data_IF_319744013778
#
_entry.id   IF_319744013778
#
_cell.length_a   1.000
_cell.length_b   1.000
_cell.length_c   1.000
_cell.angle_alpha   90.00
_cell.angle_beta   90.00
_cell.angle_gamma   90.00
#
_symmetry.space_group_name_H-M   'P 1'
#
loop_
_entity.id
_entity.type
_entity.pdbx_description
1 polymer ?
#
# COMPACT_ATOMS: atom_id res chain seq x y z
N UNK A 1 -13.56 14.94 17.93
CA UNK A 1 -12.91 14.85 17.09
C UNK A 1 -13.07 16.78 16.21
N UNK A 2 -12.25 16.90 16.04
CA UNK A 2 -11.91 18.21 14.92
C UNK A 2 -12.06 17.28 13.75
N UNK A 3 -13.05 17.75 12.55
CA UNK A 3 -12.39 17.41 11.14
C UNK A 3 -11.42 18.06 11.18
N UNK A 4 -10.53 17.19 10.73
CA UNK A 4 -8.95 17.61 10.41
C UNK A 4 -8.78 17.58 8.93
N UNK A 5 -10.01 18.60 8.16
CA UNK A 5 -10.20 18.94 7.07
C UNK A 5 -8.65 20.02 6.64
N UNK A 6 -7.47 20.25 7.40
CA UNK A 6 -6.49 20.94 7.21
C UNK A 6 -4.98 19.89 6.53
N UNK A 7 -5.12 20.82 5.49
CA UNK A 7 -3.61 20.18 4.68
C UNK A 7 -2.62 19.87 5.64
N UNK A 8 -1.41 18.80 5.16
CA UNK A 8 -0.30 18.93 6.25
C UNK A 8 0.70 20.42 6.60
N UNK A 9 0.52 20.95 5.27
CA UNK A 9 1.12 22.12 5.32
C UNK A 9 0.45 23.56 6.28
N UNK A 10 -0.79 23.20 6.55
CA UNK A 10 -2.06 24.17 7.30
C UNK A 10 -1.77 23.72 8.73
N UNK A 11 -1.76 22.60 8.87
CA UNK A 11 -1.85 22.08 10.19
C UNK A 11 -0.20 22.53 10.96
N UNK A 12 1.06 22.81 10.13
CA UNK A 12 1.90 23.44 10.70
C UNK A 12 2.32 24.25 11.08
N UNK A 13 0.99 25.17 10.10
CA UNK A 13 1.44 26.56 9.79
C UNK A 13 0.10 26.78 11.57
N UNK A 14 -0.78 26.56 11.09
CA UNK A 14 -1.92 26.38 12.51
C UNK A 14 -1.00 26.47 13.88
N UNK A 15 -0.38 24.85 13.93
CA UNK A 15 0.82 25.34 15.39
C UNK A 15 1.76 25.93 15.70
N UNK A 16 2.56 26.36 14.62
CA UNK A 16 2.97 28.22 14.31
C UNK A 16 2.40 29.35 15.18
N UNK A 17 1.48 29.22 14.58
CA UNK A 17 0.48 30.79 14.95
C UNK A 17 0.16 30.56 16.19
N UNK A 18 -0.31 29.45 17.24
CA UNK A 18 -0.44 28.92 18.09
C UNK A 18 0.77 28.81 19.40
N UNK A 19 1.99 28.90 18.72
CA UNK A 19 2.98 29.09 19.35
C UNK A 19 3.47 27.87 20.18
N UNK A 20 2.67 26.61 19.65
CA UNK A 20 2.98 25.06 20.38
C UNK A 20 4.07 25.02 20.92
N UNK A 21 5.05 24.68 22.32
CA UNK A 21 6.19 23.97 22.28
C UNK A 21 6.05 23.50 23.82
N UNK A 22 7.00 22.48 24.06
CA UNK A 22 6.96 21.60 25.15
C UNK A 22 8.46 21.87 25.23
N UNK A 23 8.45 22.49 26.26
CA UNK A 23 9.71 21.88 26.63
C UNK A 23 10.19 21.95 28.20
N UNK A 24 10.33 20.49 28.63
CA UNK A 24 11.12 19.83 29.44
C UNK A 24 12.11 19.33 29.56
N UNK A 25 13.10 20.36 30.41
CA UNK A 25 14.36 20.09 31.27
C UNK A 25 14.26 18.60 32.52
N UNK A 26 15.37 18.09 32.54
CA UNK A 26 15.11 17.02 33.85
C UNK A 26 14.78 17.57 34.88
N UNK A 27 15.09 19.11 35.36
CA UNK A 27 14.60 19.37 36.28
C UNK A 27 12.71 19.86 36.22
N UNK A 28 12.28 20.06 35.07
CA UNK A 28 11.24 20.37 35.02
C UNK A 28 10.12 19.38 34.40
N UNK A 29 10.57 18.38 34.29
CA UNK A 29 9.87 17.09 33.87
C UNK A 29 9.64 16.43 35.72
N UNK A 30 11.02 16.39 36.68
CA UNK A 30 11.30 15.75 37.84
C UNK A 30 9.91 16.31 38.72
N UNK A 31 9.71 18.44 38.26
CA UNK A 31 8.55 18.46 38.88
C UNK A 31 7.35 18.48 38.02
N UNK A 32 7.17 17.91 37.11
CA UNK A 32 5.39 17.78 36.92
C UNK A 32 5.42 16.74 37.13
N UNK A 33 6.50 15.46 37.24
CA UNK A 33 6.12 14.00 38.01
C UNK A 33 5.60 13.88 39.20
N UNK A 34 6.12 15.18 40.08
CA UNK A 34 6.19 15.38 41.47
C UNK A 34 4.56 15.85 41.76
N UNK A 35 4.27 17.00 40.62
CA UNK A 35 2.95 16.76 40.83
C UNK A 35 1.85 16.35 40.01
N UNK A 36 2.43 15.52 39.47
CA UNK A 36 1.53 14.11 39.40
C UNK A 36 1.11 13.00 40.47
N UNK A 37 2.14 12.36 41.24
CA UNK A 37 2.30 11.98 42.48
C UNK A 37 1.55 12.97 43.57
N UNK A 38 1.62 13.52 43.23
CA UNK A 38 0.77 14.54 44.82
C UNK A 38 -0.66 14.67 44.34
N UNK A 39 -0.97 14.90 42.98
CA UNK A 39 -2.41 14.97 42.10
C UNK A 39 -3.05 13.15 42.51
N UNK A 40 -2.38 12.19 42.72
CA UNK A 40 -2.81 10.85 42.90
C UNK A 40 -3.19 10.37 43.69
N UNK A 41 -2.06 10.90 44.66
CA UNK A 41 -2.44 10.71 46.16
C UNK A 41 -3.52 11.50 46.95
N UNK A 42 -4.10 12.50 46.47
CA UNK A 42 -4.95 13.40 46.83
C UNK A 42 -6.73 12.73 47.22
N UNK A 43 -7.08 12.52 48.29
CA UNK A 43 -8.25 12.54 48.80
C UNK A 43 -9.36 13.25 48.48
N UNK A 44 -8.83 14.82 49.11
CA UNK A 44 -10.35 16.01 48.82
C UNK A 44 -9.44 17.01 48.50
N UNK A 45 -9.96 17.60 47.57
CA UNK A 45 -9.65 19.00 47.13
C UNK A 45 -8.85 19.28 45.74
N UNK A 46 -8.75 20.32 45.30
CA UNK A 46 -7.27 20.91 44.61
C UNK A 46 -5.85 21.14 44.63
N UNK A 47 -5.09 21.01 44.09
CA UNK A 47 -3.62 21.59 44.08
C UNK A 47 -3.84 22.78 44.17
N UNK A 48 -3.00 23.59 45.44
CA UNK A 48 -2.74 25.11 46.10
C UNK A 48 -1.72 25.55 45.48
N UNK A 49 -1.51 26.48 45.25
CA UNK A 49 0.26 27.02 44.91
C UNK A 49 0.94 26.67 46.00
N UNK A 50 0.78 26.46 47.22
CA UNK A 50 1.31 26.62 48.24
C UNK A 50 2.29 25.26 48.23
N UNK A 51 0.53 24.28 48.31
CA UNK A 51 1.92 22.44 47.75
C UNK A 51 2.39 22.58 46.29
N UNK A 52 2.33 23.09 45.44
CA UNK A 52 3.19 23.44 43.94
C UNK A 52 4.70 24.06 44.55
N UNK A 53 4.41 24.62 44.97
CA UNK A 53 5.97 25.41 46.03
C UNK A 53 6.55 24.61 47.09
N UNK A 54 6.22 23.75 47.61
CA UNK A 54 6.17 22.90 48.51
C UNK A 54 7.08 21.52 47.58
N UNK A 55 6.44 21.22 46.56
CA UNK A 55 6.47 20.04 45.91
C UNK A 55 7.80 20.65 44.83
N UNK A 56 7.69 21.85 44.39
CA UNK A 56 9.06 22.03 43.91
C UNK A 56 10.15 22.69 44.61
N UNK A 57 10.24 22.67 46.41
CA UNK A 57 11.42 22.72 46.78
C UNK A 57 11.58 21.32 47.38
N UNK A 58 11.31 20.44 47.29
CA UNK A 58 12.01 19.22 47.59
C UNK A 58 12.53 18.85 45.58
N UNK A 59 12.02 18.76 44.59
CA UNK A 59 13.22 18.96 42.90
C UNK A 59 14.16 20.01 43.58
N UNK A 60 14.24 20.91 43.98
CA UNK A 60 15.65 21.81 44.29
C UNK A 60 16.43 20.92 44.62
N UNK A 61 16.24 20.87 46.03
CA UNK A 61 16.78 20.08 46.86
C UNK A 61 17.34 18.71 46.65
N UNK A 62 16.76 17.90 45.76
CA UNK A 62 17.45 16.83 44.51
C UNK A 62 18.56 17.50 43.96
N UNK A 63 18.34 18.72 43.00
CA UNK A 63 18.98 19.40 42.15
C UNK A 63 20.49 20.21 43.00
N UNK A 64 20.26 20.04 44.30
CA UNK A 64 20.99 20.72 45.12
C UNK A 64 21.26 21.92 44.44
N UNK A 65 20.07 23.23 44.11
CA UNK A 65 20.12 24.69 43.82
C UNK A 65 19.62 25.62 45.23
N UNK A 66 20.36 26.65 44.94
CA UNK A 66 20.30 27.83 46.06
C UNK A 66 18.68 27.64 46.58
N UNK A 67 18.23 28.05 48.28
CA UNK A 67 17.57 28.00 48.66
C UNK A 67 16.90 29.20 48.73
N UNK A 68 17.67 30.23 48.62
CA UNK A 68 17.09 31.59 48.53
C UNK A 68 16.56 32.28 47.74
N UNK A 69 16.45 31.23 46.35
CA UNK A 69 15.51 31.89 45.07
C UNK A 69 14.68 30.82 44.99
N UNK A 70 13.97 29.83 45.87
CA UNK A 70 13.40 28.86 45.66
C UNK A 70 11.69 29.29 44.73
N UNK A 71 11.08 30.31 46.28
CA UNK A 71 9.76 31.08 45.77
C UNK A 71 9.52 31.61 44.06
N UNK A 72 10.77 31.51 43.98
CA UNK A 72 10.67 33.21 42.40
C UNK A 72 10.83 31.99 41.04
N UNK A 73 11.53 30.82 41.74
CA UNK A 73 12.19 29.37 40.96
C UNK A 73 10.70 28.92 40.32
N UNK A 74 10.11 28.58 41.59
CA UNK A 74 8.78 27.66 41.88
C UNK A 74 7.81 28.49 40.67
N UNK A 75 7.81 30.32 41.08
CA UNK A 75 6.61 30.88 39.94
C UNK A 75 6.65 30.78 38.98
N UNK A 76 8.42 30.84 38.63
CA UNK A 76 8.78 30.69 37.15
C UNK A 76 8.23 29.59 36.29
N UNK A 77 8.40 28.52 37.16
CA UNK A 77 8.24 26.77 37.03
C UNK A 77 6.90 26.13 36.51
N UNK A 78 6.11 27.42 37.70
CA UNK A 78 4.27 27.26 37.73
C UNK A 78 3.55 27.66 36.33
N UNK A 79 4.33 28.90 36.30
CA UNK A 79 3.98 29.57 35.30
C UNK A 79 4.30 29.58 33.34
N UNK A 80 5.60 28.59 33.60
CA UNK A 80 5.77 28.03 32.33
C UNK A 80 5.00 27.07 31.93
N UNK A 81 4.95 25.95 33.04
CA UNK A 81 4.24 24.41 33.04
C UNK A 81 2.75 25.33 32.48
N UNK A 82 2.03 26.69 33.39
CA UNK A 82 0.54 26.87 32.31
C UNK A 82 0.62 27.35 30.93
N UNK A 83 1.80 28.47 30.59
CA UNK A 83 1.97 28.85 29.62
C UNK A 83 2.11 27.84 28.63
N UNK A 84 2.78 26.62 28.69
CA UNK A 84 3.04 25.06 28.08
C UNK A 84 1.44 24.32 27.90
N UNK A 85 0.58 24.81 28.74
CA UNK A 85 -0.59 24.18 28.69
C UNK A 85 -0.50 22.42 29.30
N UNK A 86 0.73 22.34 30.20
CA UNK A 86 0.38 21.01 30.77
C UNK A 86 -0.31 20.76 32.10
N UNK A 87 -0.23 22.23 32.96
CA UNK A 87 -1.27 22.74 34.07
C UNK A 87 -2.23 23.58 33.82
N UNK A 88 -3.32 24.03 34.05
CA UNK A 88 -4.33 24.71 34.36
C UNK A 88 -4.21 25.51 35.66
N UNK A 89 -4.47 27.03 35.59
CA UNK A 89 -4.87 27.63 36.92
C UNK A 89 -6.23 28.00 36.81
N UNK A 90 -7.13 27.83 38.04
CA UNK A 90 -7.82 28.55 38.10
C UNK A 90 -8.00 29.06 39.52
N UNK A 91 -8.38 30.59 39.41
CA UNK A 91 -8.69 31.86 40.29
C UNK A 91 -9.81 31.45 40.68
N UNK A 92 -10.23 31.29 42.23
CA UNK A 92 -10.75 31.16 43.11
C UNK A 92 -11.51 32.72 43.34
N UNK A 93 -12.70 33.03 43.23
CA UNK A 93 -12.77 34.21 43.87
C UNK A 93 -13.72 33.97 45.54
N UNK A 94 -14.09 33.03 46.05
CA UNK A 94 -14.44 32.46 47.09
C UNK A 94 -13.31 32.36 48.35
N UNK A 95 -12.67 32.09 47.73
CA UNK A 95 -11.33 31.98 48.99
C UNK A 95 -10.32 33.32 48.33
N UNK A 96 -9.35 34.41 49.40
CA UNK A 96 -8.81 35.27 49.60
C UNK A 96 -7.21 35.04 48.65
N UNK A 97 -7.07 34.94 47.22
CA UNK A 97 -5.78 34.58 46.28
C UNK A 97 -5.18 33.52 46.61
N UNK A 98 -6.11 32.35 46.47
CA UNK A 98 -6.47 30.91 46.56
C UNK A 98 -6.49 30.65 44.80
N UNK A 99 -5.30 30.59 44.52
CA UNK A 99 -5.41 29.92 42.93
C UNK A 99 -5.10 28.34 42.95
N UNK A 100 -5.97 27.21 42.22
CA UNK A 100 -5.82 25.89 42.36
C UNK A 100 -5.88 25.52 40.69
N UNK A 101 -4.53 24.23 41.04
CA UNK A 101 -4.16 24.15 39.93
C UNK A 101 -4.60 22.48 39.65
N UNK A 102 -4.65 22.26 37.96
CA UNK A 102 -5.20 20.85 37.82
C UNK A 102 -3.84 20.45 36.91
N UNK A 103 -3.78 19.01 36.44
CA UNK A 103 -2.84 18.66 35.31
C UNK A 103 -4.11 18.25 33.44
N UNK A 104 -3.51 18.77 33.41
CA UNK A 104 -4.22 18.87 31.71
C UNK A 104 -4.29 17.75 31.05
N UNK A 105 -4.94 17.35 29.98
CA UNK A 105 -4.72 15.98 29.17
C UNK A 105 -3.66 15.52 28.85
N UNK A 106 -3.23 16.86 28.56
CA UNK A 106 -1.27 16.72 27.98
C UNK A 106 -0.38 16.58 29.15
N UNK A 107 -0.78 17.29 30.23
CA UNK A 107 0.11 16.81 31.73
C UNK A 107 0.08 15.13 32.03
N UNK A 108 -1.40 15.05 32.13
CA UNK A 108 -1.75 13.38 32.68
C UNK A 108 -1.08 12.94 31.50
N UNK A 109 -0.74 12.85 29.87
CA UNK A 109 -0.72 11.93 29.40
C UNK A 109 0.81 11.61 29.08
N UNK A 110 1.56 12.98 29.68
CA UNK A 110 3.00 13.06 29.71
C UNK A 110 3.39 12.36 31.22
N UNK A 111 2.64 12.43 32.19
CA UNK A 111 3.27 12.30 33.64
C UNK A 111 2.62 10.83 33.88
N UNK A 112 1.64 10.34 32.71
CA UNK A 112 0.93 8.60 33.30
C UNK A 112 2.21 7.90 32.37
N UNK A 113 2.92 8.72 31.38
CA UNK A 113 3.79 7.69 30.56
C UNK A 113 4.86 7.19 30.73
N UNK A 114 5.74 8.29 32.26
CA UNK A 114 6.33 7.53 33.29
C UNK A 114 6.16 7.18 34.37
N UNK A 115 5.07 7.74 35.05
CA UNK A 115 4.51 6.93 36.71
C UNK A 115 3.98 5.68 36.36
N UNK A 116 3.38 5.52 35.70
CA UNK A 116 2.40 4.16 35.66
C UNK A 116 3.51 3.20 35.31
N UNK A 117 3.89 2.16 35.80
CA UNK A 117 4.14 1.07 35.57
C UNK A 117 3.08 0.59 34.52
N UNK A 118 2.82 0.59 32.95
CA UNK A 118 2.39 0.08 31.68
C UNK A 118 2.72 -1.14 31.65
N UNK A 119 2.48 -2.05 32.61
CA UNK A 119 2.26 -3.68 32.29
C UNK A 119 1.44 -4.13 31.36
N UNK A 120 2.08 -4.81 29.90
CA UNK A 120 1.17 -5.31 29.04
C UNK A 120 0.53 -6.46 29.32
N UNK A 121 -0.40 -6.77 29.12
CA UNK A 121 -1.23 -7.86 29.73
C UNK A 121 -2.51 -8.59 28.66
N UNK A 122 -2.38 -9.66 28.20
CA UNK A 122 -3.17 -10.41 27.03
C UNK A 122 -4.36 -10.53 27.95
N UNK A 123 -4.32 -11.07 28.85
CA UNK A 123 -5.85 -11.16 29.69
C UNK A 123 -6.73 -9.52 29.58
N UNK A 124 -6.23 -8.43 29.59
CA UNK A 124 -6.60 -6.96 29.55
C UNK A 124 -7.00 -6.91 28.03
N UNK A 125 -5.98 -7.22 27.04
CA UNK A 125 -6.58 -6.80 25.79
C UNK A 125 -7.84 -8.46 25.22
N UNK A 126 -7.41 -9.03 25.65
CA UNK A 126 -8.99 -10.18 25.61
C UNK A 126 -9.88 -9.88 26.66
N UNK A 127 -9.97 -9.15 27.42
CA UNK A 127 -11.18 -8.21 27.77
C UNK A 127 -11.68 -6.94 27.40
N UNK A 128 -11.06 -6.51 26.52
CA UNK A 128 -10.98 -5.43 25.83
C UNK A 128 -11.91 -5.70 24.29
N UNK A 129 -11.06 -6.79 23.85
CA UNK A 129 -12.09 -7.35 22.84
C UNK A 129 -13.22 -7.75 23.09
N UNK A 130 -13.31 -8.47 23.91
CA UNK A 130 -14.80 -9.31 24.12
C UNK A 130 -15.82 -7.97 24.30
N UNK A 131 -15.55 -6.95 25.05
CA UNK A 131 -16.27 -6.01 25.15
C UNK A 131 -16.74 -5.28 23.80
N UNK A 132 -15.53 -4.98 23.40
CA UNK A 132 -15.71 -4.29 21.86
C UNK A 132 -16.27 -4.94 20.78
N UNK A 133 -16.77 -6.33 20.56
CA UNK A 133 -17.13 -7.37 20.30
C UNK A 133 -18.80 -7.49 20.45
N UNK A 134 -18.79 -7.44 21.62
CA UNK A 134 -20.33 -7.41 22.35
C UNK A 134 -20.80 -5.89 21.88
N UNK A 135 -20.27 -4.61 21.99
CA UNK A 135 -20.92 -3.37 21.52
C UNK A 135 -20.84 -3.30 20.06
N UNK A 136 -20.20 -3.74 19.65
CA UNK A 136 -20.35 -3.57 18.37
C UNK A 136 -21.05 -4.48 17.33
N UNK A 137 -21.62 -5.87 17.87
CA UNK A 137 -22.13 -6.75 17.22
C UNK A 137 -23.82 -5.97 17.66
N UNK A 138 -24.07 -5.13 19.11
CA UNK A 138 -25.25 -4.76 19.50
C UNK A 138 -25.52 -3.25 18.42
N UNK A 139 -24.68 -2.77 18.28
CA UNK A 139 -24.36 -1.61 17.34
C UNK A 139 -24.94 -2.04 15.56
N UNK A 140 -24.56 -3.51 15.06
CA UNK A 140 -24.70 -3.92 13.81
C UNK A 140 -26.41 -4.43 13.92
N UNK A 141 -27.07 -5.16 15.00
CA UNK A 141 -28.05 -5.24 15.29
C UNK A 141 -29.04 -4.10 14.84
N UNK A 142 -28.60 -3.39 15.42
CA UNK A 142 -29.60 -1.75 15.42
C UNK A 142 -29.36 -1.30 13.90
N UNK A 143 -28.63 -1.25 13.49
CA UNK A 143 -28.05 -0.84 12.47
C UNK A 143 -28.92 -1.47 11.17
N UNK A 144 -28.98 -2.75 11.32
CA UNK A 144 -29.88 -3.86 10.26
C UNK A 144 -31.80 -3.35 10.75
N UNK A 145 -31.53 -3.36 11.81
CA UNK A 145 -33.21 -2.55 12.26
C UNK A 145 -34.01 -1.34 11.72
N UNK A 146 -33.32 -1.28 11.51
CA UNK A 146 -33.02 0.66 11.12
C UNK A 146 -33.58 1.38 12.27
N UNK A 147 -34.20 2.77 11.52
CA UNK A 147 -34.92 3.40 13.16
C UNK A 147 -35.03 5.17 12.02
N UNK A 148 -35.53 5.72 13.35
CA UNK A 148 -35.21 7.50 13.38
C UNK A 148 -33.79 8.06 13.39
N UNK A 149 -33.55 9.28 13.36
CA UNK A 149 -32.35 9.30 14.09
C UNK A 149 -31.73 9.81 15.16
N UNK A 150 -32.34 9.61 16.01
CA UNK A 150 -32.60 9.58 17.71
C UNK A 150 -31.66 7.72 17.77
N UNK A 151 -32.36 6.77 17.10
CA UNK A 151 -31.90 5.13 17.43
C UNK A 151 -30.33 5.35 16.43
N UNK A 152 -30.19 5.70 15.29
CA UNK A 152 -28.68 5.51 14.61
C UNK A 152 -27.78 6.47 15.59
N UNK A 153 -28.37 7.52 16.15
CA UNK A 153 -27.36 8.55 16.34
C UNK A 153 -26.76 7.75 18.29
N UNK A 154 -27.82 7.20 18.81
CA UNK A 154 -27.72 6.55 20.46
C UNK A 154 -27.26 5.10 20.40
N UNK A 155 -28.07 4.78 19.67
CA UNK A 155 -27.64 2.87 19.04
C UNK A 155 -26.37 2.44 18.09
N UNK A 156 -26.45 3.16 17.22
CA UNK A 156 -25.35 2.84 16.13
C UNK A 156 -23.73 3.81 16.59
N UNK A 157 -24.09 5.38 16.16
CA UNK A 157 -23.29 6.47 16.11
C UNK A 157 -22.80 6.28 17.44
N UNK A 158 -23.19 6.54 18.53
CA UNK A 158 -22.49 6.73 20.44
C UNK A 158 -21.73 5.47 20.18
N UNK A 159 -22.09 4.03 20.15
CA UNK A 159 -21.43 3.02 20.65
C UNK A 159 -19.72 2.97 20.22
N UNK A 160 -20.03 3.40 18.49
CA UNK A 160 -18.94 3.23 17.80
C UNK A 160 -17.97 4.18 18.20
N UNK A 161 -18.64 5.60 18.50
CA UNK A 161 -17.53 6.80 18.02
C UNK A 161 -17.37 7.00 19.89
N UNK A 162 -17.70 6.83 20.87
CA UNK A 162 -17.37 6.68 22.40
C UNK A 162 -17.24 5.81 22.80
N UNK A 163 -17.52 4.22 22.77
CA UNK A 163 -16.96 3.15 23.07
C UNK A 163 -15.94 2.26 22.14
N UNK A 164 -16.39 2.17 20.70
CA UNK A 164 -15.60 1.10 20.23
C UNK A 164 -13.98 1.34 20.27
N UNK A 165 -13.97 3.06 19.34
CA UNK A 165 -13.02 3.96 18.72
C UNK A 165 -11.83 3.99 20.19
N UNK A 166 -12.93 4.24 21.62
CA UNK A 166 -11.69 5.02 22.69
C UNK A 166 -11.05 3.17 23.14
N UNK A 167 -11.40 2.06 22.81
CA UNK A 167 -11.30 1.01 23.52
C UNK A 167 -10.49 0.46 22.42
N UNK A 168 -9.95 0.94 20.45
CA UNK A 168 -9.48 0.29 19.72
C UNK A 168 -8.20 1.51 20.35
N UNK A 169 -8.16 2.96 20.64
CA UNK A 169 -7.45 3.44 20.80
C UNK A 169 -6.56 2.99 22.17
N UNK A 170 -7.21 2.55 23.26
CA UNK A 170 -6.37 1.47 24.08
C UNK A 170 -5.51 0.37 24.09
N UNK A 171 -6.41 -0.36 22.67
CA UNK A 171 -5.35 -1.66 22.25
C UNK A 171 -4.22 -0.91 21.84
N UNK A 172 -4.13 0.01 20.57
CA UNK A 172 -3.06 0.62 20.09
C UNK A 172 -2.32 1.12 20.75
N UNK A 173 -2.51 1.74 21.73
CA UNK A 173 -1.62 2.22 22.97
C UNK A 173 -0.93 0.91 23.47
N UNK A 174 -1.97 -0.01 23.61
CA UNK A 174 -0.61 -1.03 24.68
C UNK A 174 0.19 -1.82 23.70
N UNK A 175 -0.32 -1.67 22.26
CA UNK A 175 0.68 -2.09 21.30
C UNK A 175 1.86 -1.61 21.88
N UNK A 176 1.93 -0.33 21.26
CA UNK A 176 3.02 0.73 21.33
C UNK A 176 3.91 0.70 22.42
N UNK A 177 3.10 0.46 23.77
CA UNK A 177 3.76 -0.19 25.07
C UNK A 177 4.61 -1.52 24.94
N UNK A 178 4.09 -2.18 24.09
CA UNK A 178 4.69 -3.98 24.09
C UNK A 178 6.20 -3.32 22.61
N UNK A 179 5.94 -2.68 22.01
CA UNK A 179 7.47 -1.73 21.49
C UNK A 179 8.31 -1.54 22.22
N UNK A 180 8.20 -0.40 23.07
CA UNK A 180 8.80 -0.14 24.29
C UNK A 180 9.33 -1.15 25.11
N UNK A 181 8.63 -1.96 25.37
CA UNK A 181 9.22 -3.13 25.82
C UNK A 181 10.41 -4.07 25.41
N UNK A 182 9.92 -4.29 24.01
CA UNK A 182 10.86 -5.18 22.99
C UNK A 182 12.24 -4.33 23.11
N UNK A 183 12.07 -2.83 22.88
CA UNK A 183 13.06 -2.33 23.19
C UNK A 183 14.16 -2.34 24.23
N UNK A 184 13.27 -2.24 25.24
CA UNK A 184 14.23 -2.57 26.94
C UNK A 184 14.52 -3.75 26.80
N UNK A 185 14.14 -4.80 26.10
CA UNK A 185 14.73 -6.73 25.83
C UNK A 185 15.97 -6.15 25.37
N UNK A 186 15.89 -5.54 24.12
CA UNK A 186 16.98 -5.49 23.30
C UNK A 186 18.67 -4.51 24.43
N UNK A 187 17.96 -3.79 24.93
CA UNK A 187 18.60 -3.30 25.70
C UNK A 187 19.33 -4.12 26.46
N UNK A 188 18.80 -4.28 27.47
CA UNK A 188 19.00 -5.31 28.73
C UNK A 188 20.18 -7.12 27.90
N UNK A 189 19.36 -7.57 26.84
CA UNK A 189 20.17 -8.36 26.20
C UNK A 189 21.94 -7.92 25.93
N UNK A 190 21.94 -6.87 25.22
CA UNK A 190 23.02 -5.89 25.01
C UNK A 190 24.23 -5.97 25.69
N UNK A 191 23.03 -5.25 27.22
CA UNK A 191 24.07 -4.94 28.17
C UNK A 191 24.63 -6.18 29.21
N UNK A 192 23.54 -7.34 29.43
CA UNK A 192 24.04 -8.61 29.42
C UNK A 192 25.63 -9.34 28.86
N UNK A 193 24.91 -9.25 27.27
CA UNK A 193 26.38 -9.64 26.61
C UNK A 193 27.37 -8.79 26.81
N UNK A 194 27.68 -7.64 27.25
CA UNK A 194 28.51 -6.40 27.13
C UNK A 194 29.42 -6.86 28.60
N UNK A 195 28.49 -7.07 29.53
CA UNK A 195 29.44 -7.99 31.13
C UNK A 195 29.93 -9.14 31.14
N UNK A 196 28.54 -10.16 31.01
CA UNK A 196 29.23 -11.39 31.03
C UNK A 196 28.87 -12.70 29.79
N UNK A 197 29.09 -12.55 28.77
CA UNK A 197 28.95 -12.88 27.57
C UNK A 197 28.09 -14.54 27.66
N UNK A 198 29.23 -15.48 28.68
CA UNK A 198 29.14 -16.81 28.85
C UNK A 198 27.89 -17.10 29.82
N UNK A 199 28.00 -16.55 30.79
CA UNK A 199 27.03 -16.97 31.54
C UNK A 199 25.31 -16.06 31.44
N UNK A 200 25.65 -15.06 30.55
CA UNK A 200 24.64 -14.48 29.91
C UNK A 200 23.35 -14.71 28.48
N UNK A 201 23.95 -15.84 28.27
CA UNK A 201 23.28 -16.66 27.06
C UNK A 201 22.12 -17.67 27.60
N UNK A 202 22.18 -17.86 28.30
CA UNK A 202 20.70 -18.39 29.04
C UNK A 202 19.76 -17.69 29.44
N UNK A 203 19.93 -16.49 30.00
CA UNK A 203 19.48 -15.33 30.47
C UNK A 203 18.94 -14.84 28.72
N UNK A 204 19.46 -14.29 28.04
CA UNK A 204 19.30 -14.13 26.67
C UNK A 204 18.32 -14.50 26.37
N UNK A 205 18.03 -15.97 26.26
CA UNK A 205 17.53 -17.16 25.53
C UNK A 205 16.20 -17.07 26.35
N UNK A 206 16.28 -16.81 27.25
CA UNK A 206 15.17 -16.80 28.35
C UNK A 206 14.13 -15.38 27.65
N UNK A 207 14.83 -13.67 27.75
CA UNK A 207 14.37 -12.87 27.34
C UNK A 207 13.48 -13.39 25.73
N UNK A 208 14.15 -13.25 24.74
CA UNK A 208 13.96 -13.70 23.35
C UNK A 208 12.92 -14.65 23.30
N UNK A 209 12.63 -15.73 24.35
CA UNK A 209 11.46 -16.44 24.27
C UNK A 209 10.55 -16.32 25.07
N UNK A 210 10.81 -15.15 26.02
CA UNK A 210 9.40 -15.27 26.65
C UNK A 210 8.82 -13.57 25.76
N UNK A 211 9.32 -13.31 25.40
CA UNK A 211 9.11 -11.86 24.38
C UNK A 211 8.26 -12.32 23.22
N UNK A 212 9.20 -13.73 22.59
CA UNK A 212 8.22 -14.45 21.41
C UNK A 212 7.43 -14.68 21.83
N UNK A 213 6.85 -15.45 23.21
CA UNK A 213 5.58 -15.57 23.05
C UNK A 213 4.92 -15.19 23.37
N UNK A 214 4.97 -13.77 24.31
CA UNK A 214 3.83 -12.90 24.61
C UNK A 214 3.67 -12.05 22.96
N UNK A 215 4.01 -11.68 22.09
CA UNK A 215 4.34 -10.95 20.71
C UNK A 215 2.65 -12.48 20.25
N UNK A 216 3.26 -13.95 20.32
CA UNK A 216 2.51 -14.68 19.76
C UNK A 216 1.21 -14.57 20.32
N UNK A 217 0.91 -14.36 21.68
CA UNK A 217 -0.02 -14.33 22.31
C UNK A 217 -1.74 -13.38 22.04
N UNK A 218 -0.40 -12.39 22.23
CA UNK A 218 -0.85 -10.89 21.46
C UNK A 218 -1.55 -11.55 19.94
N UNK A 219 -0.64 -11.85 19.12
CA UNK A 219 -1.23 -11.87 17.88
C UNK A 219 -2.64 -12.72 17.75
N UNK A 220 -2.06 -13.74 18.23
CA UNK A 220 -3.38 -14.80 18.24
C UNK A 220 -4.71 -14.41 18.58
N UNK A 221 -4.58 -13.49 19.85
CA UNK A 221 -5.76 -13.11 20.43
C UNK A 221 -6.98 -11.76 19.54
N UNK A 222 -5.51 -11.23 18.53
CA UNK A 222 -6.22 -10.13 17.77
C UNK A 222 -6.82 -10.71 16.32
N UNK A 223 -5.97 -12.22 15.70
CA UNK A 223 -6.68 -12.15 14.79
C UNK A 223 -7.99 -13.43 15.01
N UNK A 224 -8.44 -14.19 16.25
CA UNK A 224 -8.84 -14.69 16.52
C UNK A 224 -10.12 -14.23 16.67
N UNK A 225 -10.49 -12.63 17.31
CA UNK A 225 -11.24 -11.61 17.49
C UNK A 225 -11.84 -10.63 15.86
N UNK A 226 -10.26 -10.45 15.11
CA UNK A 226 -10.17 -9.46 14.41
C UNK A 226 -11.51 -9.98 12.89
N UNK A 227 -11.66 -11.10 12.51
CA UNK A 227 -12.52 -11.07 11.75
C UNK A 227 -13.88 -11.19 11.84
N UNK A 228 -14.19 -11.23 13.27
CA UNK A 228 -15.73 -11.04 14.10
C UNK A 228 -15.73 -9.60 14.03
N UNK A 229 -15.50 -8.65 14.42
CA UNK A 229 -14.80 -7.27 14.29
C UNK A 229 -15.25 -6.98 13.23
N UNK A 230 -14.77 -7.06 11.97
CA UNK A 230 -14.48 -6.79 10.78
C UNK A 230 -16.04 -6.78 9.69
N UNK A 231 -16.29 -7.96 10.25
CA UNK A 231 -17.70 -8.47 9.66
C UNK A 231 -18.90 -7.54 10.52
N UNK A 232 -18.49 -7.24 11.59
CA UNK A 232 -19.51 -6.43 12.29
C UNK A 232 -19.85 -4.90 11.73
N UNK A 233 -18.60 -4.93 11.44
CA UNK A 233 -18.33 -3.60 11.24
C UNK A 233 -19.01 -2.87 9.18
N UNK A 234 -18.39 -4.37 8.85
CA UNK A 234 -19.20 -4.08 7.60
C UNK A 234 -20.38 -4.60 7.57
N UNK A 235 -21.23 -5.28 8.55
CA UNK A 235 -22.49 -5.25 7.84
C UNK A 235 -23.47 -3.78 8.81
N UNK A 236 -22.65 -2.90 9.47
CA UNK A 236 -22.92 -1.20 10.18
C UNK A 236 -22.61 -0.62 8.08
N UNK A 237 -21.95 -0.90 7.69
CA UNK A 237 -21.44 0.05 6.78
C UNK A 237 -22.16 -0.42 5.67
N UNK A 238 -22.68 -1.61 5.15
CA UNK A 238 -24.04 -2.26 4.21
C UNK A 238 -25.32 -1.37 4.52
N UNK A 239 -25.37 -1.62 5.90
CA UNK A 239 -26.98 -0.83 6.39
C UNK A 239 -26.96 0.53 5.90
N UNK A 240 -25.22 1.46 6.17
CA UNK A 240 -25.67 2.71 5.93
C UNK A 240 -25.22 3.32 4.53
N UNK A 241 -25.02 2.23 3.27
CA UNK A 241 -24.40 2.38 2.16
C UNK A 241 -25.24 3.71 1.52
N UNK A 242 -26.39 3.03 1.41
CA UNK A 242 -27.57 3.90 0.41
C UNK A 242 -28.14 5.34 1.07
N UNK A 243 -27.92 5.61 2.39
CA UNK A 243 -28.24 6.45 3.07
C UNK A 243 -27.79 7.87 3.27
N UNK A 244 -28.03 8.82 2.29
CA UNK A 244 -26.76 9.77 2.43
C UNK A 244 -27.09 10.69 3.68
N UNK A 245 -27.97 10.92 4.66
CA UNK A 245 -27.47 11.21 6.05
C UNK A 245 -26.92 10.72 7.14
N UNK A 246 -26.61 9.62 6.59
CA UNK A 246 -25.94 9.01 7.70
C UNK A 246 -24.15 8.61 7.37
N UNK A 247 -23.56 9.21 6.27
CA UNK A 247 -22.70 9.85 6.15
C UNK A 247 -21.27 9.77 7.27
N UNK A 248 -22.09 10.40 8.21
CA UNK A 248 -21.17 10.38 9.84
C UNK A 248 -21.33 9.09 10.00
N UNK A 249 -22.08 8.20 10.27
CA UNK A 249 -21.90 6.79 10.73
C UNK A 249 -20.48 6.05 9.44
N UNK A 250 -21.24 6.07 8.48
CA UNK A 250 -20.03 5.80 7.29
C UNK A 250 -18.33 5.88 7.68
N UNK A 251 -18.45 7.39 7.90
CA UNK A 251 -16.84 7.87 8.00
C UNK A 251 -16.36 6.88 9.35
N UNK A 252 -16.68 6.88 10.03
CA UNK A 252 -16.59 6.38 11.60
C UNK A 252 -16.35 4.98 11.71
N UNK A 253 -17.10 4.13 10.75
CA UNK A 253 -16.89 2.90 10.57
C UNK A 253 -15.50 2.44 9.31
N UNK A 254 -16.05 3.06 8.42
CA UNK A 254 -14.53 3.62 7.53
C UNK A 254 -13.17 3.34 8.20
N UNK A 255 -13.25 4.53 9.59
CA UNK A 255 -12.03 4.95 10.39
C UNK A 255 -11.81 3.79 11.13
N UNK A 256 -13.11 3.30 12.03
CA UNK A 256 -12.57 1.77 12.85
C UNK A 256 -12.07 0.48 11.79
N UNK A 257 -12.52 0.26 10.45
CA UNK A 257 -11.94 -0.38 9.40
C UNK A 257 -10.49 -0.33 10.04
N UNK A 258 -9.91 0.63 9.22
CA UNK A 258 -8.68 1.30 8.86
C UNK A 258 -7.54 0.99 10.15
N UNK A 259 -8.10 1.49 11.20
CA UNK A 259 -7.67 1.39 12.86
C UNK A 259 -7.66 -0.31 12.71
N UNK A 260 -8.43 -1.10 12.93
CA UNK A 260 -8.31 -2.39 13.04
C UNK A 260 -7.92 -3.02 12.25
N UNK A 261 -7.39 -2.73 11.02
CA UNK A 261 -6.17 -3.28 9.94
C UNK A 261 -5.13 -2.90 10.28
N UNK A 262 -4.85 -1.51 10.75
CA UNK A 262 -3.61 -1.13 11.53
C UNK A 262 -2.92 -1.99 12.63
N UNK A 263 -3.89 -2.25 13.31
CA UNK A 263 -3.53 -2.92 14.59
C UNK A 263 -3.13 -4.56 14.48
N UNK A 264 -3.99 -5.01 13.66
CA UNK A 264 -3.77 -6.63 13.69
C UNK A 264 -2.51 -6.42 12.43
N UNK A 265 -2.19 -5.59 11.43
CA UNK A 265 -0.91 -5.29 10.28
C UNK A 265 0.42 -5.16 11.01
N UNK A 266 0.18 -4.29 12.34
CA UNK A 266 1.43 -4.62 13.33
C UNK A 266 1.86 -5.64 13.97
N UNK A 267 1.13 -6.42 14.43
CA UNK A 267 1.64 -7.18 15.58
C UNK A 267 2.05 -8.53 14.73
N UNK A 268 2.31 -8.41 13.31
CA UNK A 268 2.51 -9.57 12.50
C UNK A 268 3.71 -8.92 12.07
N UNK A 269 3.73 -7.96 11.80
CA UNK A 269 5.36 -7.04 11.03
C UNK A 269 6.25 -6.95 12.57
N UNK A 270 5.62 -6.72 13.78
CA UNK A 270 6.43 -7.01 15.02
C UNK A 270 7.04 -8.25 15.49
N UNK A 271 5.93 -9.34 15.24
CA UNK A 271 6.24 -10.69 15.40
C UNK A 271 7.97 -10.65 14.43
N UNK A 272 7.50 -10.55 13.02
CA UNK A 272 8.59 -10.61 12.04
C UNK A 272 9.97 -10.23 12.51
N UNK A 273 9.91 -8.66 12.93
CA UNK A 273 11.12 -8.03 12.69
C UNK A 273 11.72 -8.55 14.13
N UNK A 274 10.80 -9.34 15.16
CA UNK A 274 11.55 -9.92 16.59
C UNK A 274 12.12 -11.10 15.90
N UNK A 275 11.48 -12.01 15.30
CA UNK A 275 12.23 -13.00 14.92
C UNK A 275 13.54 -12.60 13.89
N UNK A 276 13.61 -11.93 13.04
CA UNK A 276 15.22 -10.76 12.36
C UNK A 276 16.06 -10.65 13.43
N UNK A 277 16.01 -9.94 14.59
CA UNK A 277 16.13 -9.69 15.99
C UNK A 277 17.00 -10.71 16.58
N UNK A 278 15.99 -12.04 17.08
CA UNK A 278 16.71 -13.37 17.67
C UNK A 278 17.49 -14.17 16.94
N UNK A 279 16.91 -14.36 15.18
CA UNK A 279 18.12 -14.84 14.65
C UNK A 279 19.28 -14.22 14.72
N UNK A 280 19.58 -13.24 14.74
CA UNK A 280 20.94 -12.33 14.83
C UNK A 280 21.28 -12.36 15.98
N UNK A 281 21.06 -12.00 17.32
CA UNK A 281 21.55 -12.62 18.60
C UNK A 281 21.77 -13.77 18.37
N UNK A 282 21.21 -14.66 17.98
CA UNK A 282 21.74 -16.11 18.11
C UNK A 282 22.83 -16.61 16.87
N UNK A 283 23.28 -16.00 15.77
CA UNK A 283 24.23 -15.41 14.96
C UNK A 283 25.87 -14.99 15.74
N UNK A 284 25.11 -13.61 16.69
CA UNK A 284 26.04 -12.83 17.38
C UNK A 284 26.72 -13.82 18.21
N UNK A 285 25.88 -14.93 18.91
CA UNK A 285 26.62 -15.71 19.82
C UNK A 285 27.31 -16.88 19.18
N UNK A 286 26.99 -17.34 17.88
CA UNK A 286 27.81 -18.21 17.27
C UNK A 286 28.76 -17.61 16.38
N UNK A 287 28.78 -16.93 16.15
CA UNK A 287 30.30 -16.00 15.65
C UNK A 287 30.85 -14.85 16.52
N UNK A 288 30.55 -14.15 17.17
CA UNK A 288 31.34 -13.76 18.29
C UNK A 288 31.86 -14.23 19.76
N UNK A 289 30.64 -15.34 20.17
CA UNK A 289 31.06 -15.89 21.66
C UNK A 289 31.66 -16.92 21.50
N UNK A 290 31.10 -17.71 20.77
CA UNK A 290 31.53 -19.11 20.34
C UNK A 290 32.92 -19.14 19.69
N UNK A 291 33.32 -18.30 19.03
CA UNK A 291 34.93 -18.18 18.35
C UNK A 291 36.01 -17.54 19.40
N UNK A 292 35.51 -16.40 20.65
CA UNK A 292 36.39 -15.59 21.11
C UNK A 292 35.85 -16.19 22.94
N UNK A 293 35.14 -17.38 23.18
CA UNK A 293 34.57 -17.90 24.69
C UNK A 293 35.42 -16.71 25.74
N UNK A 294 36.45 -16.47 25.71
CA UNK A 294 37.16 -15.77 26.62
C UNK A 294 37.18 -14.19 26.99
N UNK A 295 37.28 -13.39 25.79
CA UNK A 295 36.79 -12.16 25.25
C UNK A 295 38.59 -11.98 24.81
N UNK A 296 39.22 -12.51 24.64
CA UNK A 296 40.58 -12.49 24.17
C UNK A 296 41.48 -11.65 23.15
N UNK A 297 40.28 -12.21 21.94
CA UNK A 297 40.61 -11.65 20.63
C UNK A 297 40.10 -10.54 20.75
N UNK A 298 38.79 -10.39 20.92
CA UNK A 298 38.33 -8.74 20.88
C UNK A 298 39.26 -7.39 21.79
N UNK A 299 39.45 -8.28 23.20
CA UNK A 299 40.14 -7.22 24.04
C UNK A 299 41.50 -7.12 23.02
N UNK A 300 42.24 -7.97 22.58
CA UNK A 300 43.60 -7.47 22.28
C UNK A 300 43.81 -7.14 20.56
N UNK A 301 42.09 -7.04 20.14
CA UNK A 301 41.79 -6.67 18.69
C UNK A 301 41.77 -4.97 19.37
N UNK A 302 41.36 -4.54 20.19
CA UNK A 302 40.71 -3.25 20.53
C UNK A 302 42.56 -2.19 20.92
N UNK A 303 43.12 -3.10 21.71
CA UNK A 303 44.20 -2.93 22.13
C UNK A 303 45.11 -2.72 20.83
N UNK A 304 45.04 -3.61 20.00
CA UNK A 304 45.76 -3.36 18.59
C UNK A 304 44.95 -1.84 17.66
N UNK A 305 43.89 -1.55 17.85
CA UNK A 305 43.60 -0.80 17.15
C UNK A 305 44.36 0.88 17.93
N UNK A 306 44.16 0.67 19.15
CA UNK A 306 44.93 1.78 19.71
C UNK A 306 46.80 1.86 19.49
N UNK A 307 47.16 1.02 19.49
CA UNK A 307 48.58 1.04 18.74
C UNK A 307 48.80 0.95 17.38
N UNK A 308 47.80 0.74 16.54
CA UNK A 308 48.27 0.62 15.48
C UNK A 308 49.15 1.49 14.57
N UNK A 309 49.13 2.56 15.07
CA UNK A 309 50.17 3.50 14.18
C UNK A 309 51.64 2.86 14.95
N UNK A 310 51.85 2.78 16.20
CA UNK A 310 53.17 2.48 16.44
C UNK A 310 54.14 1.52 15.28
N UNK A 311 53.23 0.58 14.99
CA UNK A 311 53.79 -0.71 14.16
C UNK A 311 52.49 -1.11 13.14
N UNK A 312 52.47 -0.34 11.82
CA UNK A 312 51.32 -0.57 11.50
C UNK A 312 51.46 -1.45 10.21
N UNK A 313 50.55 -2.22 10.07
CA UNK A 313 50.24 -3.36 8.71
C UNK A 313 49.15 -3.38 8.15
N UNK A 314 48.83 -4.24 6.69
CA UNK A 314 48.26 -4.08 6.09
C UNK A 314 47.53 -5.51 5.75
N UNK A 315 46.48 -6.06 5.04
CA UNK A 315 46.13 -6.57 4.49
C UNK A 315 46.33 -7.10 3.19
N UNK A 316 46.65 -8.07 2.76
CA UNK A 316 47.23 -8.40 1.55
C UNK A 316 45.66 -9.23 1.07
N UNK A 317 45.33 -9.05 -0.37
CA UNK A 317 43.75 -9.44 -0.82
C UNK A 317 44.12 -9.23 -2.64
N UNK A 318 43.55 -10.77 -3.15
CA UNK A 318 44.26 -10.64 -4.57
C UNK A 318 43.54 -9.35 -5.17
N UNK A 319 44.23 -8.60 -5.97
CA UNK A 319 43.40 -7.33 -6.77
C UNK A 319 44.07 -7.82 -8.33
N UNK A 320 43.29 -8.43 -9.51
CA UNK A 320 43.46 -8.93 -10.41
C UNK A 320 42.88 -7.63 -11.17
N UNK A 321 44.08 -7.49 -12.04
CA UNK A 321 43.74 -6.32 -13.11
C UNK A 321 42.67 -6.20 -13.68
N UNK A 322 41.80 -5.37 -13.88
CA UNK A 322 40.58 -5.19 -14.20
C UNK A 322 40.80 -5.12 -15.79
N UNK A 323 39.81 -5.97 -16.86
CA UNK A 323 39.90 -5.97 -18.47
C UNK A 323 39.69 -4.44 -18.66
N UNK A 324 40.60 -3.96 -19.23
CA UNK A 324 40.83 -2.61 -19.64
C UNK A 324 39.93 -3.13 -21.31
N UNK A 325 38.44 -2.61 -21.70
CA UNK A 325 37.81 -2.36 -22.54
C UNK A 325 37.93 -0.82 -23.42
N UNK A 326 37.75 -0.78 -24.67
CA UNK A 326 37.68 0.47 -25.40
C UNK A 326 35.91 0.71 -25.05
N UNK A 327 35.78 2.16 -24.97
CA UNK A 327 34.88 2.60 -24.85
C UNK A 327 33.78 2.05 -26.03
N UNK A 328 33.03 1.78 -25.83
CA UNK A 328 31.49 2.06 -27.09
C UNK A 328 31.52 3.28 -27.79
N UNK A 329 32.19 3.45 -28.80
CA UNK A 329 31.82 4.94 -29.29
C UNK A 329 30.61 4.47 -29.88
N UNK A 330 29.51 4.82 -28.96
CA UNK A 330 27.92 5.09 -29.56
C UNK A 330 28.15 6.63 -30.49
N UNK A 331 28.61 6.72 -31.45
CA UNK A 331 28.71 7.55 -32.06
C UNK A 331 27.92 8.94 -31.90
N UNK A 332 28.98 9.28 -30.71
CA UNK A 332 28.33 10.85 -30.22
C UNK A 332 28.73 11.70 -31.65
N UNK A 333 28.90 12.18 -32.58
CA UNK A 333 29.04 12.68 -33.94
C UNK A 333 27.64 11.91 -34.81
N UNK A 334 26.58 12.39 -34.53
CA UNK A 334 25.44 13.03 -35.41
C UNK A 334 24.59 13.23 -34.70
N UNK A 335 23.82 14.30 -33.95
CA UNK A 335 22.92 14.47 -33.81
C UNK A 335 21.61 14.82 -34.87
N UNK A 336 21.94 14.33 -36.30
CA UNK A 336 21.21 14.35 -37.16
C UNK A 336 21.04 12.89 -37.59
N UNK A 337 19.78 12.18 -36.72
CA UNK A 337 19.47 11.56 -38.23
C UNK A 337 18.62 11.94 -38.81
N UNK A 338 19.59 11.37 -40.47
CA UNK A 338 19.21 12.19 -41.42
C UNK A 338 17.55 11.24 -41.77
N UNK A 339 16.63 12.18 -41.50
CA UNK A 339 15.35 11.66 -42.22
C UNK A 339 15.28 12.02 -43.22
N UNK A 340 15.27 11.95 -44.39
CA UNK A 340 14.67 11.71 -45.52
C UNK A 340 13.83 12.76 -46.05
N UNK A 341 13.97 14.01 -46.52
CA UNK A 341 12.58 14.96 -46.72
C UNK A 341 12.26 13.83 -47.68
N UNK A 342 10.54 13.84 -47.43
CA UNK A 342 9.51 13.24 -48.71
C UNK A 342 9.21 14.14 -49.52
N UNK A 343 9.25 13.97 -50.96
CA UNK A 343 8.47 15.05 -51.91
C UNK A 343 7.34 15.56 -51.68
N UNK A 344 6.94 16.35 -52.19
CA UNK A 344 5.59 17.23 -51.31
C UNK A 344 4.45 16.90 -52.81
N UNK A 345 4.84 16.35 -53.33
CA UNK A 345 3.74 15.98 -54.28
C UNK A 345 3.37 14.42 -54.69
N UNK A 346 2.13 14.11 -54.18
CA UNK A 346 1.21 13.07 -54.51
C UNK A 346 1.00 13.07 -55.92
N UNK A 347 1.60 12.45 -57.22
CA UNK A 347 0.77 12.16 -58.42
C UNK A 347 -0.13 10.87 -58.37
N UNK A 348 -1.24 11.64 -58.93
CA UNK A 348 -2.48 10.21 -58.92
C UNK A 348 -2.20 9.36 -60.55
N UNK A 349 -2.25 8.47 -60.69
CA UNK A 349 -2.40 7.78 -62.21
C UNK A 349 -3.83 7.32 -62.40
N UNK A 350 -4.93 7.11 -62.93
CA UNK A 350 -5.55 6.81 -63.50
C UNK A 350 -5.68 5.36 -64.36
N UNK A 351 -6.03 4.45 -63.72
CA UNK A 351 -6.53 3.45 -64.24
C UNK A 351 -7.53 3.32 -65.01
N UNK A 352 -7.36 2.96 -66.28
CA UNK A 352 -8.49 2.82 -67.41
C UNK A 352 -8.60 1.30 -67.52
N UNK A 353 -9.77 0.81 -66.82
CA UNK A 353 -10.15 -0.27 -66.72
C UNK A 353 -10.84 -0.86 -67.69
N UNK A 354 -9.98 -1.37 -69.00
CA UNK A 354 -10.04 -2.12 -70.65
C UNK A 354 -11.77 -3.24 -70.51
N UNK A 355 -11.91 -3.94 -69.05
CA UNK A 355 -12.55 -4.62 -69.21
C UNK A 355 -14.06 -4.72 -69.14
N UNK A 356 -14.87 -3.55 -69.23
CA UNK A 356 -15.92 -3.23 -69.62
C UNK A 356 -16.15 -3.35 -71.29
N UNK A 357 -15.39 -3.11 -72.25
CA UNK A 357 -16.10 -2.80 -73.17
C UNK A 357 -15.44 -4.48 -73.79
N UNK A 358 -14.80 -5.08 -72.97
CA UNK A 358 -14.46 -6.81 -73.21
C UNK A 358 -15.68 -6.91 -72.92
N UNK A 359 -16.27 -7.31 -71.79
CA UNK A 359 -17.68 -8.32 -71.66
C UNK A 359 -18.84 -7.63 -72.03
N UNK A 360 -18.62 -6.02 -72.82
CA UNK A 360 -20.28 -5.75 -73.67
C UNK A 360 -19.81 -6.67 -74.99
N UNK A 361 -18.51 -6.87 -75.36
CA UNK A 361 -18.09 -7.43 -76.70
C UNK A 361 -18.62 -9.14 -76.70
N UNK A 362 -18.21 -9.50 -75.43
CA UNK A 362 -19.04 -11.30 -74.91
C UNK A 362 -20.06 -11.16 -75.45
N UNK A 363 -20.79 -10.36 -74.34
CA UNK A 363 -21.91 -10.64 -74.08
C UNK A 363 -22.99 -10.70 -75.45
N UNK A 364 -22.57 -9.56 -76.82
CA UNK A 364 -22.90 -9.17 -78.22
C UNK A 364 -23.08 -10.66 -78.83
N UNK A 365 -21.63 -11.50 -78.68
CA UNK A 365 -21.25 -12.36 -79.80
C UNK A 365 -22.09 -13.74 -78.85
N UNK A 366 -22.23 -14.03 -77.67
CA UNK A 366 -22.83 -15.15 -77.39
C UNK A 366 -24.55 -15.19 -77.08
N UNK A 367 -24.78 -13.59 -77.26
CA UNK A 367 -26.65 -13.16 -77.74
C UNK A 367 -26.88 -14.23 -78.74
N UNK A 368 -25.99 -14.32 -79.86
CA UNK A 368 -26.54 -15.20 -81.60
C UNK A 368 -27.01 -16.44 -80.59
N UNK A 369 -25.89 -17.14 -79.86
CA UNK A 369 -26.39 -18.39 -79.36
C UNK A 369 -28.02 -18.67 -79.18
N UNK A 370 -27.95 -17.76 -78.05
CA UNK A 370 -30.01 -17.54 -77.41
C UNK A 370 -31.10 -17.07 -78.36
N UNK A 371 -30.69 -15.98 -79.17
CA UNK A 371 -31.61 -15.71 -80.81
C UNK A 371 -31.97 -16.65 -81.77
N UNK A 372 -30.57 -17.21 -82.02
CA UNK A 372 -31.13 -18.66 -82.88
C UNK A 372 -31.29 -19.75 -82.53
N UNK A 373 -31.24 -20.05 -81.24
CA UNK A 373 -31.41 -21.21 -80.38
C UNK A 373 -30.77 -22.18 -80.38
N UNK A 374 -29.41 -22.05 -80.96
CA UNK A 374 -28.46 -22.96 -81.14
C UNK A 374 -27.71 -22.94 -79.90
N UNK A 375 -27.32 -24.65 -79.79
CA UNK A 375 -26.70 -25.04 -78.75
C UNK A 375 -25.18 -24.67 -78.46
N UNK A 376 -24.81 -24.22 -76.95
CA UNK A 376 -23.52 -23.46 -76.72
C UNK A 376 -22.52 -24.28 -76.49
N UNK A 377 -21.72 -24.68 -77.19
CA UNK A 377 -20.27 -25.67 -76.27
C UNK A 377 -19.45 -25.04 -75.80
N UNK A 378 -19.30 -24.86 -74.77
CA UNK A 378 -18.35 -23.83 -73.97
C UNK A 378 -16.76 -23.71 -74.44
N UNK A 379 -16.24 -24.97 -74.84
CA UNK A 379 -15.25 -25.82 -75.13
C UNK A 379 -14.47 -25.17 -76.65
N UNK A 380 -15.36 -24.95 -77.60
CA UNK A 380 -15.50 -24.50 -79.45
C UNK A 380 -15.17 -23.08 -78.46
N UNK A 381 -16.57 -22.63 -78.21
CA UNK A 381 -17.19 -21.36 -78.29
C UNK A 381 -15.19 -20.28 -77.45
N UNK A 382 -15.39 -20.76 -76.16
CA UNK A 382 -14.24 -20.39 -75.67
C UNK A 382 -12.82 -20.54 -76.57
N UNK A 383 -12.69 -21.54 -77.04
CA UNK A 383 -11.01 -21.71 -77.80
C UNK A 383 -11.17 -20.69 -79.30
N UNK A 384 -12.41 -20.79 -79.47
CA UNK A 384 -12.68 -20.09 -81.01
C UNK A 384 -12.36 -18.31 -80.39
N UNK A 385 -12.72 -17.80 -79.27
CA UNK A 385 -12.72 -16.45 -79.18
C UNK A 385 -11.57 -16.31 -78.00
N UNK A 386 -10.99 -16.75 -77.56
CA UNK A 386 -8.98 -16.95 -77.26
C UNK A 386 -8.50 -16.94 -78.16
N UNK A 387 -8.62 -17.73 -79.62
CA UNK A 387 -7.31 -17.34 -80.12
C UNK A 387 -7.59 -15.73 -80.90
N UNK A 388 -8.61 -14.95 -80.48
CA UNK A 388 -8.59 -13.32 -81.09
C UNK A 388 -7.45 -12.36 -79.96
N UNK A 389 -7.39 -13.07 -78.86
CA UNK A 389 -6.67 -12.34 -78.08
C UNK A 389 -5.25 -12.73 -77.95
N UNK A 390 -3.73 -12.33 -77.34
CA UNK A 390 -3.22 -12.54 -77.18
C UNK A 390 -2.89 -13.28 -75.90
N UNK A 391 -1.86 -14.78 -75.65
CA UNK A 391 -1.83 -15.86 -74.96
C UNK A 391 -1.98 -14.95 -73.37
N UNK A 392 -1.50 -13.85 -73.00
CA UNK A 392 -1.63 -13.26 -71.41
C UNK A 392 -2.92 -12.92 -70.62
N UNK A 393 -3.89 -12.24 -72.13
CA UNK A 393 -5.30 -12.47 -71.38
C UNK A 393 -6.08 -13.60 -71.56
N UNK A 394 -5.55 -14.65 -71.75
CA UNK A 394 -6.13 -15.80 -71.83
C UNK A 394 -6.81 -15.88 -70.67
N UNK A 395 -6.57 -15.61 -69.43
CA UNK A 395 -7.09 -16.29 -68.18
C UNK A 395 -8.56 -15.19 -67.99
N UNK A 396 -7.91 -13.84 -67.66
CA UNK A 396 -9.08 -12.77 -67.81
C UNK A 396 -10.54 -13.03 -68.73
N UNK A 397 -9.90 -13.08 -69.80
CA UNK A 397 -11.11 -13.22 -71.02
C UNK A 397 -11.66 -14.82 -71.00
N UNK A 398 -11.12 -15.77 -70.60
CA UNK A 398 -12.02 -16.82 -70.36
C UNK A 398 -12.78 -16.98 -69.16
N UNK A 399 -12.38 -16.26 -68.50
CA UNK A 399 -13.11 -16.02 -66.81
C UNK A 399 -14.25 -14.94 -67.02
N UNK A 400 -14.25 -14.11 -67.89
CA UNK A 400 -14.98 -12.67 -68.49
C UNK A 400 -16.29 -13.54 -69.42
N UNK A 401 -15.64 -14.96 -69.81
CA UNK A 401 -16.49 -15.26 -70.99
C UNK A 401 -17.82 -16.54 -70.20
N UNK A 402 -16.79 -16.92 -69.13
CA UNK A 402 -17.83 -18.38 -68.82
C UNK A 402 -18.68 -17.22 -68.18
N UNK A 403 -18.43 -16.47 -67.36
CA UNK A 403 -18.99 -15.79 -66.43
C UNK A 403 -20.55 -15.44 -67.39
N UNK A 404 -20.03 -14.94 -68.24
CA UNK A 404 -21.18 -14.34 -69.36
C UNK A 404 -22.08 -15.09 -70.20
N UNK A 405 -21.15 -16.35 -70.46
CA UNK A 405 -21.84 -17.30 -70.72
C UNK A 405 -22.87 -18.34 -70.38
N UNK A 406 -22.59 -18.47 -68.71
CA UNK A 406 -23.65 -19.48 -67.91
C UNK A 406 -24.69 -18.52 -67.78
N UNK A 407 -24.75 -17.15 -67.83
CA UNK A 407 -26.21 -16.31 -67.12
C UNK A 407 -26.98 -16.60 -68.49
N UNK A 408 -26.55 -17.58 -69.42
CA UNK A 408 -27.49 -17.45 -71.02
C UNK A 408 -28.28 -18.37 -70.57
N UNK A 409 -27.86 -19.47 -70.03
CA UNK A 409 -28.98 -20.50 -70.31
C UNK A 409 -28.78 -21.42 -69.51
N UNK A 410 -28.83 -22.62 -69.11
CA UNK A 410 -28.34 -24.08 -68.51
C UNK A 410 -28.37 -25.01 -69.26
N UNK A 411 -27.96 -26.02 -68.48
CA UNK A 411 -27.73 -27.69 -69.71
C UNK A 411 -28.45 -28.77 -69.12
N UNK A 412 -28.97 -29.05 -69.90
CA UNK A 412 -29.93 -30.59 -69.48
C UNK A 412 -29.39 -31.68 -68.92
N UNK A 413 -28.12 -31.65 -69.38
CA UNK A 413 -27.38 -32.80 -68.46
C UNK A 413 -26.65 -32.38 -67.17
N UNK A 414 -26.78 -30.83 -67.29
CA UNK A 414 -26.39 -30.37 -65.86
C UNK A 414 -27.43 -30.80 -64.98
N UNK A 415 -28.72 -30.71 -65.24
CA UNK A 415 -29.95 -30.84 -64.30
C UNK A 415 -30.21 -32.24 -64.10
N UNK A 416 -29.70 -33.29 -65.22
CA UNK A 416 -29.22 -34.89 -65.35
C UNK A 416 -28.40 -35.44 -63.63
N UNK A 417 -27.71 -34.54 -62.81
CA UNK A 417 -26.91 -34.90 -62.57
C UNK A 417 -25.47 -35.22 -63.22
N UNK A 418 -25.10 -35.72 -64.83
CA UNK A 418 -24.69 -36.48 -65.14
C UNK A 418 -23.05 -35.20 -65.28
N UNK A 419 -21.73 -35.62 -64.88
CA UNK A 419 -20.81 -35.21 -64.64
C UNK A 419 -20.03 -34.71 -65.61
N UNK A 420 -19.65 -33.34 -66.05
CA UNK A 420 -19.02 -33.41 -67.27
C UNK A 420 -17.42 -33.73 -67.41
N UNK A 421 -16.78 -33.75 -68.75
CA UNK A 421 -15.39 -33.87 -68.43
C UNK A 421 -14.48 -32.99 -68.96
N UNK A 422 -13.25 -32.80 -68.70
CA UNK A 422 -12.63 -31.57 -68.71
C UNK A 422 -12.18 -31.48 -70.66
N UNK A 423 -12.42 -30.47 -71.13
CA UNK A 423 -12.24 -30.45 -72.58
C UNK A 423 -11.11 -29.59 -72.83
N UNK A 424 -10.59 -29.56 -74.03
CA UNK A 424 -9.09 -28.22 -73.69
C UNK A 424 -9.78 -27.33 -74.63
N UNK A 425 -9.19 -25.78 -74.07
CA UNK A 425 -9.57 -24.83 -74.73
C UNK A 425 -8.68 -23.87 -75.28
N UNK A 426 -7.13 -24.83 -75.39
CA UNK A 426 -6.47 -24.22 -75.77
C UNK A 426 -4.99 -25.32 -75.97
N UNK A 427 -3.99 -25.17 -77.24
CA UNK A 427 -2.68 -25.74 -77.36
C UNK A 427 -1.77 -26.14 -76.33
N UNK A 428 -2.08 -25.28 -74.65
CA UNK A 428 -1.17 -25.43 -73.97
C UNK A 428 -1.78 -25.59 -72.47
N UNK A 429 -2.54 -26.51 -72.57
CA UNK A 429 -3.01 -27.17 -71.54
C UNK A 429 -4.24 -26.49 -70.78
N UNK A 430 -4.87 -25.31 -71.03
CA UNK A 430 -5.48 -24.78 -70.24
C UNK A 430 -7.15 -25.91 -70.41
N UNK A 431 -8.26 -25.75 -69.75
CA UNK A 431 -9.16 -26.81 -70.21
C UNK A 431 -10.25 -26.19 -69.39
N UNK A 432 -11.60 -26.28 -70.21
CA UNK A 432 -13.24 -26.64 -69.23
C UNK A 432 -13.88 -27.55 -69.07
N UNK A 433 -14.57 -27.72 -67.92
CA UNK A 433 -15.71 -28.77 -67.64
C UNK A 433 -17.03 -27.93 -67.69
N UNK A 434 -17.57 -28.02 -68.55
CA UNK A 434 -18.56 -27.50 -69.13
C UNK A 434 -19.83 -28.21 -69.59
N UNK A 435 -20.81 -28.32 -69.44
CA UNK A 435 -21.76 -29.34 -70.46
C UNK A 435 -22.04 -28.27 -71.60
N UNK A 436 -22.88 -28.30 -72.47
CA UNK A 436 -23.34 -28.14 -73.77
C UNK A 436 -24.55 -27.15 -73.02
N UNK A 437 -25.03 -25.99 -73.31
CA UNK A 437 -25.87 -25.19 -72.87
C UNK A 437 -26.54 -24.94 -73.68
N UNK A 438 -27.91 -26.06 -73.70
CA UNK A 438 -29.02 -26.25 -74.74
C UNK A 438 -30.17 -25.91 -74.52
N UNK A 439 -30.37 -24.87 -73.56
CA UNK A 439 -31.64 -24.02 -73.18
C UNK A 439 -31.42 -22.63 -72.57
N UNK A 440 -31.93 -22.14 -73.21
CA UNK A 440 -31.96 -20.45 -72.81
C UNK A 440 -32.81 -19.68 -72.04
#
# INVERSE_FOLDING_TARGET
MMDFSQSVPELVSWAKKNDFSITLPVERLAFLLAIAVLNSERFDGEMTESELVDGFRHVSQVFAQSEDTITVRANNAINDLVRQRLITRFASEMTDGFSIYRLTPLGIGITDYYIRQREFSTLRLSIQLSIVAQELKRAADAALEGGDDLHWHRNVFAPLKYSVAEIFDSIDITQRVMDEQQTDVKENISALLSQDWQAAISSCEGLLTETSQTLRELQDTLDAAGDKLQASLLLIQDATLDVPDLDKINNVVIDLQAKLDRIIGWGQKAIDLWIGYDRHVHKFIRTAIDLDKNRVFSQRLRKSIQGYFDLPWSLSFANADRLLDMRDEELALHEAEVTGELPSELEFEMIEEIQEHIIAHIEQNLLIFKQENKPLDMSIAIRNYLNQFPREQHFDIARLFIDQAIRLGISEDDLLGIPAEWKLINDYGAKVQAHVIDRY
#
